data_IF_296299003525
#
_entry.id   IF_296299003525
#
_cell.length_a   1.000
_cell.length_b   1.000
_cell.length_c   1.000
_cell.angle_alpha   90.00
_cell.angle_beta   90.00
_cell.angle_gamma   90.00
#
_symmetry.space_group_name_H-M   'P 1'
#
loop_
_entity.id
_entity.type
_entity.pdbx_description
1 polymer ?
#
# COMPACT_ATOMS: atom_id res chain seq x y z
N UNK A 1 -6.47 1.62 -29.41
CA UNK A 1 -5.70 2.63 -28.29
C UNK A 1 -7.68 2.19 -27.29
N UNK A 2 -7.35 1.15 -27.18
CA UNK A 2 -8.07 0.76 -25.63
C UNK A 2 -7.98 0.61 -24.27
N UNK A 3 -6.60 1.01 -23.90
CA UNK A 3 -6.42 0.35 -22.46
C UNK A 3 -6.90 1.57 -21.49
N UNK A 4 -6.97 3.21 -21.80
CA UNK A 4 -7.15 4.00 -20.92
C UNK A 4 -8.85 3.54 -20.70
N UNK A 5 -9.35 3.01 -21.63
CA UNK A 5 -11.04 3.08 -21.15
C UNK A 5 -11.16 1.52 -20.14
N UNK A 6 -10.22 0.96 -20.17
CA UNK A 6 -10.66 -0.05 -19.23
C UNK A 6 -10.56 0.78 -17.52
N UNK A 7 -9.76 1.20 -17.62
CA UNK A 7 -9.67 2.30 -16.31
C UNK A 7 -11.01 3.35 -15.75
N UNK A 8 -11.26 3.89 -16.92
CA UNK A 8 -12.61 4.53 -17.22
C UNK A 8 -14.06 4.06 -17.20
N UNK A 9 -13.87 2.83 -16.69
CA UNK A 9 -15.29 1.84 -16.82
C UNK A 9 -15.51 2.44 -15.73
N UNK A 10 -17.00 2.65 -15.70
CA UNK A 10 -17.67 3.47 -14.41
C UNK A 10 -17.50 2.21 -13.37
N UNK A 11 -16.21 2.20 -12.21
CA UNK A 11 -16.30 0.91 -11.10
C UNK A 11 -15.31 0.39 -10.74
N UNK A 12 -14.50 0.84 -12.17
CA UNK A 12 -12.99 -0.30 -12.01
C UNK A 12 -11.77 1.18 -11.25
N UNK A 13 -11.88 2.03 -11.62
CA UNK A 13 -11.03 3.07 -11.16
C UNK A 13 -11.26 3.22 -9.21
N UNK A 14 -12.57 3.24 -8.88
CA UNK A 14 -12.41 3.22 -7.24
C UNK A 14 -12.26 1.95 -6.80
N UNK A 15 -11.89 0.90 -7.26
CA UNK A 15 -11.80 -0.29 -6.86
C UNK A 15 -9.89 -0.38 -6.70
N UNK A 16 -9.30 0.12 -7.90
CA UNK A 16 -7.53 0.29 -8.29
C UNK A 16 -7.31 1.53 -7.16
N UNK A 17 -8.51 2.34 -6.99
CA UNK A 17 -8.02 3.17 -5.57
C UNK A 17 -8.38 2.75 -4.24
N UNK A 18 -9.11 2.00 -4.05
CA UNK A 18 -9.10 0.79 -2.87
C UNK A 18 -7.91 0.25 -3.21
N UNK A 19 -7.22 -0.60 -3.93
CA UNK A 19 -6.18 -1.60 -3.75
C UNK A 19 -4.87 -0.67 -3.75
N UNK A 20 -4.76 0.43 -3.94
CA UNK A 20 -3.84 1.88 -3.97
C UNK A 20 -3.98 1.98 -1.78
N UNK A 21 -5.11 2.27 -1.54
CA UNK A 21 -5.22 2.28 -0.37
C UNK A 21 -4.34 1.14 0.70
N UNK A 22 -4.84 -0.08 0.10
CA UNK A 22 -4.72 -1.16 1.17
C UNK A 22 -3.60 -1.65 1.22
N UNK A 23 -2.61 -1.56 0.04
CA UNK A 23 -1.26 -0.95 -0.10
C UNK A 23 -0.02 -0.40 0.80
N UNK A 24 -0.57 0.78 1.04
CA UNK A 24 -0.14 1.88 1.80
C UNK A 24 -0.44 1.72 3.70
N UNK A 25 -1.82 1.18 3.73
CA UNK A 25 -1.98 0.70 4.64
C UNK A 25 -0.49 -0.34 5.53
N UNK A 26 -0.68 -1.29 4.58
CA UNK A 26 0.31 -2.51 4.57
C UNK A 26 1.89 -2.21 4.99
N UNK A 27 2.08 -1.01 4.48
CA UNK A 27 3.45 -0.52 3.79
C UNK A 27 3.66 0.33 5.19
N UNK A 28 2.51 0.63 5.92
CA UNK A 28 2.66 1.69 6.89
C UNK A 28 3.00 1.19 7.99
N UNK A 29 1.85 -0.38 8.10
CA UNK A 29 1.98 -0.84 9.22
C UNK A 29 2.91 -1.75 9.35
N UNK A 30 3.63 -2.20 8.36
CA UNK A 30 4.99 -3.23 8.08
C UNK A 30 5.93 -2.63 8.53
N UNK A 31 6.28 -0.82 8.31
CA UNK A 31 7.18 -0.33 8.16
C UNK A 31 7.24 0.32 9.72
N UNK A 32 6.32 0.66 10.29
CA UNK A 32 5.93 1.02 11.99
C UNK A 32 6.28 -0.03 12.88
N UNK A 33 6.40 -1.47 12.46
CA UNK A 33 6.45 -2.76 12.91
C UNK A 33 8.21 -2.59 12.98
N UNK A 34 8.74 -2.54 11.82
CA UNK A 34 9.60 -2.89 11.60
C UNK A 34 10.86 -1.58 12.16
N UNK A 35 10.57 -0.44 12.47
CA UNK A 35 11.17 0.54 13.50
C UNK A 35 11.70 -0.06 14.74
N UNK A 36 11.06 -0.58 15.31
CA UNK A 36 10.75 -0.86 16.98
C UNK A 36 11.90 -2.11 16.76
N UNK A 37 11.66 -3.19 15.69
CA UNK A 37 12.54 -4.10 16.13
C UNK A 37 14.20 -4.07 15.81
N UNK A 38 14.25 -2.92 14.62
CA UNK A 38 15.61 -2.83 13.70
C UNK A 38 16.33 -1.78 15.00
N UNK A 39 15.33 -0.93 15.99
CA UNK A 39 16.31 0.17 17.04
C UNK A 39 16.17 -0.86 18.07
N UNK A 40 16.07 -2.09 18.18
CA UNK A 40 16.62 -2.96 19.47
C UNK A 40 18.31 -2.69 19.59
N UNK A 41 18.84 -2.55 20.09
CA UNK A 41 20.22 -2.28 20.31
C UNK A 41 21.27 -3.80 21.03
N UNK A 42 21.38 -4.73 20.28
CA UNK A 42 21.55 -5.88 20.76
C UNK A 42 22.77 -5.92 22.09
N UNK A 43 22.90 -5.50 23.17
CA UNK A 43 23.70 -5.55 24.44
C UNK A 43 24.08 -3.98 25.14
N UNK A 44 23.37 -3.70 26.22
CA UNK A 44 24.06 -3.73 27.12
C UNK A 44 24.48 -4.98 27.67
#
# INVERSE_FOLDING_TARGET
MHDVEILLQPGVFPRLLQGLWVTIWISAVSVGLSIPIGLNPPHA
#
